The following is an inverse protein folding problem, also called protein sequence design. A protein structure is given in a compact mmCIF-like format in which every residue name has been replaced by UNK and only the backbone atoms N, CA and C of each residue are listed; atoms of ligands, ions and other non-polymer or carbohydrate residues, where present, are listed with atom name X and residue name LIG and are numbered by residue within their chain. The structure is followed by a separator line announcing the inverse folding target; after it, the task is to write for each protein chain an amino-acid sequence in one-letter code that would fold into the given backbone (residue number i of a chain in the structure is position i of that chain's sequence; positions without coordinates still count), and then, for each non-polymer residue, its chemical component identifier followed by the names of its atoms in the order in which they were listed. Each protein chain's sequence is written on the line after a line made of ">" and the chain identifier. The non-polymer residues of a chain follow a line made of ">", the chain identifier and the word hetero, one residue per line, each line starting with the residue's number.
data_IF_839284731371
#
_entry.id   IF_839284731371
#
_cell.length_a   1.000
_cell.length_b   1.000
_cell.length_c   1.000
_cell.angle_alpha   90.00
_cell.angle_beta   90.00
_cell.angle_gamma   90.00
#
_symmetry.space_group_name_H-M   'P 1'
#
loop_
_entity.id
_entity.type
_entity.pdbx_description
1 polymer ?
#
# COMPACT_ATOMS: atom_id res chain seq x y z
N UNK A 1 4.08 22.92 -4.94
CA UNK A 1 2.01 22.60 -5.00
C UNK A 1 2.09 21.14 -4.33
N UNK A 2 1.91 20.83 -2.84
CA UNK A 2 1.29 20.10 -3.03
C UNK A 2 0.30 19.21 -3.47
N UNK A 3 -0.04 18.29 -4.80
CA UNK A 3 -0.72 17.81 -5.26
C UNK A 3 -1.75 16.99 -4.35
N UNK A 4 -3.06 17.26 -4.28
CA UNK A 4 -3.69 16.74 -3.22
C UNK A 4 -4.21 14.98 -3.56
N UNK A 5 -3.69 13.96 -2.62
CA UNK A 5 -3.56 12.78 -3.08
C UNK A 5 -5.12 12.45 -3.88
N UNK A 6 -5.15 11.58 -4.74
CA UNK A 6 -6.68 11.18 -5.95
C UNK A 6 -7.56 10.87 -4.58
N UNK A 7 -8.37 11.71 -4.71
CA UNK A 7 -9.86 11.44 -3.91
C UNK A 7 -9.75 9.62 -3.83
N UNK A 8 -9.74 9.02 -2.50
CA UNK A 8 -10.25 7.60 -2.38
C UNK A 8 -9.00 6.90 -2.66
N UNK A 9 -8.29 6.87 -3.21
CA UNK A 9 -7.12 5.99 -3.40
C UNK A 9 -5.93 6.02 -1.85
N UNK A 10 -6.25 6.40 -0.90
CA UNK A 10 -5.77 6.23 0.08
C UNK A 10 -6.48 4.70 0.79
N UNK A 11 -7.59 5.34 0.87
CA UNK A 11 -9.09 4.37 1.64
C UNK A 11 -8.56 2.81 0.57
N UNK A 12 -8.52 3.06 -0.81
CA UNK A 12 -8.48 1.57 -2.01
C UNK A 12 -6.95 0.84 -1.50
N UNK A 13 -5.99 1.52 -1.34
CA UNK A 13 -4.94 1.14 -0.26
C UNK A 13 -5.18 0.13 0.75
N UNK A 14 -5.35 1.18 1.40
CA UNK A 14 -5.71 0.80 2.94
C UNK A 14 -6.84 -0.44 2.64
N UNK A 15 -7.93 -0.58 2.09
CA UNK A 15 -8.64 -1.43 2.00
C UNK A 15 -8.53 -3.08 1.25
N UNK A 16 -7.08 -2.72 0.66
CA UNK A 16 -6.75 -3.91 -0.21
C UNK A 16 -6.39 -5.40 -0.09
N UNK A 17 -6.27 -5.31 0.94
CA UNK A 17 -5.52 -6.66 1.37
C UNK A 17 -6.94 -6.76 2.83
N UNK A 18 -7.19 -8.22 2.69
CA UNK A 18 -8.65 -8.87 3.68
C UNK A 18 -7.63 -9.19 4.76
N UNK A 19 -7.35 -8.38 5.88
CA UNK A 19 -6.78 -9.28 6.89
C UNK A 19 -7.79 -10.13 7.71
N UNK A 20 -7.45 -11.07 8.49
CA UNK A 20 -8.25 -11.85 9.90
C UNK A 20 -8.45 -10.73 10.73
N UNK A 21 -9.62 -10.86 11.73
CA UNK A 21 -10.14 -10.45 12.46
C UNK A 21 -9.43 -10.98 13.97
N UNK A 22 -8.33 -11.98 14.17
CA UNK A 22 -7.95 -12.20 15.21
C UNK A 22 -6.66 -11.22 15.59
N UNK A 23 -5.85 -11.65 16.55
CA UNK A 23 -4.86 -10.68 16.97
C UNK A 23 -3.86 -10.57 16.47
N UNK A 24 -3.51 -11.70 14.94
CA UNK A 24 -2.70 -11.99 14.28
C UNK A 24 -2.53 -10.94 13.40
N UNK A 25 -4.19 -10.84 12.46
CA UNK A 25 -4.66 -9.99 11.61
C UNK A 25 -4.87 -8.63 12.12
N UNK A 26 -5.14 -8.70 13.10
CA UNK A 26 -5.16 -7.11 13.53
C UNK A 26 -3.80 -6.37 13.53
N UNK A 27 -2.70 -7.10 14.49
CA UNK A 27 -1.76 -6.92 14.13
C UNK A 27 -0.76 -6.22 12.66
N UNK A 28 -1.58 -7.41 11.70
CA UNK A 28 -1.18 -7.18 10.51
C UNK A 28 -1.94 -6.32 9.44
N UNK A 29 -2.79 -5.84 9.88
CA UNK A 29 -4.03 -4.84 9.31
C UNK A 29 -3.35 -3.12 10.28
N UNK A 30 -2.88 -3.32 11.63
CA UNK A 30 -1.72 -1.83 11.78
C UNK A 30 -0.88 -1.90 10.55
N UNK A 31 0.07 -2.71 10.74
CA UNK A 31 1.62 -3.02 9.82
C UNK A 31 1.13 -2.00 8.48
N UNK A 32 -0.01 -2.69 7.70
CA UNK A 32 -0.48 -2.42 6.19
C UNK A 32 -0.95 -0.58 6.79
N UNK A 33 -1.71 -0.51 7.44
CA UNK A 33 -1.85 0.72 7.71
C UNK A 33 -0.49 1.63 7.69
N UNK A 34 0.35 1.53 7.99
CA UNK A 34 1.65 2.56 8.51
C UNK A 34 2.59 2.87 6.97
N UNK A 35 2.58 1.60 6.21
CA UNK A 35 2.90 1.44 4.81
C UNK A 35 2.17 2.32 4.10
N UNK A 36 0.66 1.99 3.92
CA UNK A 36 -0.12 3.29 3.50
C UNK A 36 0.32 4.61 4.00
N UNK A 37 0.65 4.76 5.00
CA UNK A 37 0.67 5.98 5.34
C UNK A 37 1.82 6.43 5.00
N UNK A 38 3.45 5.74 4.97
CA UNK A 38 4.51 5.94 4.22
C UNK A 38 4.94 6.31 3.03
N UNK A 39 3.43 5.64 1.83
CA UNK A 39 3.30 5.49 0.85
C UNK A 39 2.58 7.17 0.64
N UNK A 40 1.38 7.48 1.34
CA UNK A 40 0.37 8.70 1.01
C UNK A 40 1.75 9.84 1.57
N UNK A 41 2.67 10.21 2.70
CA UNK A 41 2.97 11.00 3.14
C UNK A 41 4.83 10.97 2.16
N UNK A 42 4.70 10.25 1.17
CA UNK A 42 5.85 10.42 0.95
C UNK A 42 5.91 11.58 -0.36
N UNK A 43 7.20 12.55 -0.27
CA UNK A 43 7.18 13.96 -0.56
C UNK A 43 8.27 13.67 -2.28
N UNK A 44 9.18 12.60 -2.41
CA UNK A 44 9.98 12.29 -3.50
C UNK A 44 9.25 11.20 -4.47
N UNK A 45 10.25 10.94 -5.73
CA UNK A 45 9.69 9.55 -5.97
C UNK A 45 10.40 8.60 -5.60
N UNK A 46 11.71 8.92 -4.18
CA UNK A 46 12.47 7.81 -4.02
C UNK A 46 11.84 7.58 -2.99
N UNK A 47 11.28 8.01 -1.59
CA UNK A 47 10.87 8.05 -0.79
C UNK A 47 9.32 6.95 -1.02
N UNK A 48 8.63 7.22 -2.45
CA UNK A 48 7.70 6.55 -2.66
C UNK A 48 8.04 4.54 -3.29
N UNK A 49 9.40 5.11 -3.55
CA UNK A 49 9.52 4.00 -3.97
C UNK A 49 10.22 2.89 -3.00
N UNK A 50 10.70 3.39 -2.24
CA UNK A 50 11.31 2.66 -0.84
C UNK A 50 9.90 2.39 -0.17
N UNK A 51 9.01 3.00 -0.53
CA UNK A 51 7.94 2.63 0.60
C UNK A 51 6.66 1.43 0.05
N UNK A 52 6.86 1.94 -1.63
CA UNK A 52 6.43 0.66 -2.46
C UNK A 52 7.24 -0.42 -1.62
N UNK A 53 8.79 -0.15 -2.23
CA UNK A 53 9.42 -1.82 -1.92
C UNK A 53 8.70 -2.18 -0.40
N UNK A 54 8.63 -1.93 0.19
CA UNK A 54 8.18 -2.03 1.49
C UNK A 54 6.75 -3.17 1.68
N UNK A 55 5.63 -2.69 0.99
CA UNK A 55 4.13 -2.58 1.18
C UNK A 55 4.44 -3.68 -0.18
N UNK A 56 5.35 -4.03 -0.98
CA UNK A 56 5.06 -5.88 -1.81
C UNK A 56 5.76 -6.85 -0.78
N UNK A 57 7.26 -6.31 -0.50
CA UNK A 57 7.74 -7.24 0.04
C UNK A 57 6.74 -8.22 1.77
N UNK A 58 6.07 -6.55 2.33
CA UNK A 58 5.07 -7.35 3.53
C UNK A 58 4.06 -8.30 2.82
N UNK A 59 3.29 -7.83 1.81
CA UNK A 59 2.08 -8.55 0.92
C UNK A 59 2.93 -9.49 0.79
N UNK A 60 3.80 -9.59 0.00
CA UNK A 60 4.79 -11.35 -0.48
C UNK A 60 4.70 -12.06 0.74
N UNK A 61 5.74 -11.60 1.89
CA UNK A 61 5.76 -12.07 2.77
C UNK A 61 4.47 -13.18 3.61
N UNK A 62 3.93 -11.88 3.60
CA UNK A 62 2.44 -12.64 4.10
C UNK A 62 1.31 -13.61 3.82
N UNK A 63 1.39 -13.62 1.89
CA UNK A 63 1.05 -14.69 0.68
C UNK A 63 2.02 -15.59 1.26
N UNK A 64 3.37 -16.03 1.32
CA UNK A 64 4.30 -17.29 1.77
C UNK A 64 3.77 -17.88 2.72
N UNK A 65 3.86 -17.12 3.88
CA UNK A 65 3.44 -17.33 5.01
C UNK A 65 1.99 -17.83 5.29
N UNK A 66 1.04 -17.39 4.38
CA UNK A 66 -0.08 -18.58 4.04
C UNK A 66 -1.24 -17.12 5.29
N UNK A 67 -0.81 -16.45 5.51
CA UNK A 67 -1.57 -15.63 6.00
C UNK A 67 -2.51 -14.81 5.14
N UNK A 68 -2.33 -14.48 4.12
CA UNK A 68 -2.79 -13.83 2.74
C UNK A 68 -3.02 -15.29 1.67
N UNK A 69 -4.27 -15.31 0.80
CA UNK A 69 -4.24 -16.14 -0.28
C UNK A 69 -3.55 -14.72 -1.35
N UNK A 70 -3.25 -15.69 -2.24
CA UNK A 70 -2.79 -15.47 -3.62
C UNK A 70 -4.05 -14.97 -4.37
N UNK A 71 -3.79 -13.21 -4.89
CA UNK A 71 -4.91 -12.43 -5.02
C UNK A 71 -4.49 -11.37 -6.29
N UNK A 72 -4.34 -11.60 -7.25
CA UNK A 72 -4.04 -10.67 -8.30
C UNK A 72 -4.92 -8.80 -8.35
N UNK A 73 -6.02 -9.03 -7.79
CA UNK A 73 -6.67 -8.04 -7.82
C UNK A 73 -6.29 -7.46 -6.70
N UNK A 74 -6.03 -7.78 -5.69
CA UNK A 74 -5.22 -6.89 -4.68
C UNK A 74 -3.85 -6.04 -5.37
N UNK A 75 -2.83 -7.34 -5.39
CA UNK A 75 -1.71 -6.83 -6.43
C UNK A 75 -1.82 -5.51 -6.95
N UNK A 76 -3.03 -5.70 -7.98
CA UNK A 76 -2.94 -4.84 -9.08
C UNK A 76 -3.87 -3.44 -8.24
N UNK A 77 -4.86 -3.61 -7.48
CA UNK A 77 -5.37 -2.66 -6.72
C UNK A 77 -3.76 -1.94 -6.10
N UNK A 78 -2.80 -2.31 -5.49
CA UNK A 78 -1.46 -1.83 -4.57
C UNK A 78 -0.80 -1.17 -6.24
N UNK A 79 -0.51 -1.77 -7.21
CA UNK A 79 0.64 -1.23 -8.07
C UNK A 79 -0.10 -0.23 -8.71
N UNK A 80 -1.45 -0.60 -9.19
CA UNK A 80 -2.26 0.57 -9.61
C UNK A 80 -2.18 2.00 -8.71
N UNK A 81 -2.85 1.83 -7.52
CA UNK A 81 -2.65 3.08 -6.76
C UNK A 81 -1.38 3.35 -6.91
N UNK A 82 0.04 3.03 -6.37
CA UNK A 82 0.81 3.50 -6.03
C UNK A 82 1.25 4.08 -7.33
N UNK A 83 0.95 3.62 -8.55
CA UNK A 83 1.77 4.17 -9.70
C UNK A 83 1.11 5.91 -9.79
N UNK A 84 -0.52 5.48 -9.52
CA UNK A 84 -1.08 7.18 -10.01
C UNK A 84 -0.22 8.51 -8.62
N UNK A 85 0.33 7.89 -7.77
CA UNK A 85 0.68 8.96 -6.43
C UNK A 85 2.40 9.18 -7.29
N UNK A 86 2.63 8.55 -8.57
CA UNK A 86 3.97 8.96 -8.75
C UNK A 86 3.53 9.47 -10.14
N UNK A 87 3.08 9.55 -10.37
CA UNK A 87 2.44 10.22 -11.46
C UNK A 87 2.49 11.62 -10.88
N UNK A 88 1.91 11.98 -10.50
CA UNK A 88 1.32 13.05 -9.52
C UNK A 88 2.66 13.62 -9.07
N UNK A 89 3.72 13.09 -8.28
CA UNK A 89 4.77 13.30 -7.75
C UNK A 89 5.79 14.03 -8.81
N UNK A 90 5.88 13.41 -9.72
CA UNK A 90 6.45 13.63 -11.26
C UNK A 90 6.34 14.81 -12.14
N UNK A 91 4.79 14.95 -11.73
CA UNK A 91 3.98 16.79 -12.43
C UNK A 91 4.14 17.70 -11.20
N UNK A 92 4.67 17.34 -10.32
CA UNK A 92 5.20 18.32 -9.45
C UNK A 92 5.65 19.32 -9.29
#
# INVERSE_FOLDING_TARGET
>A
MSNPPVVGYYETLLNAPVFSRDPIGIRQSQRWQLIVDDIHHSTSVDDLREARGKAEGYIRGLVDAGHLSHDRIRDYKILSSIHRRRTLLSEA
#
